data_IF_600204949463
#
_entry.id   IF_600204949463
#
_cell.length_a   1.000
_cell.length_b   1.000
_cell.length_c   1.000
_cell.angle_alpha   90.00
_cell.angle_beta   90.00
_cell.angle_gamma   90.00
#
_symmetry.space_group_name_H-M   'P 1'
#
loop_
_entity.id
_entity.type
_entity.pdbx_description
1 polymer ?
#
# COMPACT_ATOMS: atom_id res chain seq x y z
N UNK A 1 -13.27 -8.85 -2.96
CA UNK A 1 -14.30 -8.64 -2.32
C UNK A 1 -15.39 -7.60 -2.28
N UNK A 2 -14.55 -6.45 -2.35
CA UNK A 2 -15.53 -5.07 -3.34
C UNK A 2 -16.59 -5.64 -4.33
N UNK A 3 -16.04 -5.91 -5.32
CA UNK A 3 -16.51 -6.14 -6.98
C UNK A 3 -17.79 -7.44 -6.42
N UNK A 4 -16.77 -8.59 -6.20
CA UNK A 4 -17.25 -10.18 -5.73
C UNK A 4 -18.94 -9.69 -4.50
N UNK A 5 -18.21 -8.99 -3.26
CA UNK A 5 -19.81 -8.84 -2.70
C UNK A 5 -20.74 -7.61 -3.07
N UNK A 6 -20.16 -7.12 -4.29
CA UNK A 6 -21.24 -5.88 -4.88
C UNK A 6 -21.69 -4.79 -4.05
N UNK A 7 -20.68 -4.70 -3.40
CA UNK A 7 -20.86 -3.16 -1.95
C UNK A 7 -20.92 -1.93 -2.44
N UNK A 8 -20.35 -1.85 -3.72
CA UNK A 8 -20.74 -0.62 -4.15
C UNK A 8 -22.42 -0.07 -4.91
N UNK A 9 -22.27 -1.57 -5.86
CA UNK A 9 -23.77 -1.68 -6.12
C UNK A 9 -24.85 -1.62 -5.11
N UNK A 10 -24.65 -2.09 -4.02
CA UNK A 10 -25.54 -2.32 -3.09
C UNK A 10 -26.06 -0.52 -2.26
N UNK A 11 -24.91 0.21 -2.81
CA UNK A 11 -24.92 1.82 -2.15
C UNK A 11 -25.69 2.14 -3.58
N UNK A 12 -26.38 1.69 -4.74
CA UNK A 12 -26.99 2.30 -5.63
C UNK A 12 -26.14 2.82 -6.72
N UNK A 13 -24.80 2.47 -6.65
CA UNK A 13 -23.61 2.47 -7.83
C UNK A 13 -23.56 1.84 -8.88
N UNK A 14 -23.41 1.76 -10.03
CA UNK A 14 -23.33 0.91 -11.37
C UNK A 14 -21.47 1.43 -11.53
N UNK A 15 -21.02 0.40 -11.32
CA UNK A 15 -19.52 0.53 -11.21
C UNK A 15 -18.75 -0.51 -12.37
N UNK A 16 -17.83 -0.29 -12.72
CA UNK A 16 -16.94 -0.73 -14.05
C UNK A 16 -15.67 -1.29 -13.14
N UNK A 17 -15.63 -2.59 -13.11
CA UNK A 17 -14.07 -2.84 -12.44
C UNK A 17 -12.70 -3.19 -13.15
N UNK A 18 -11.66 -2.28 -13.71
CA UNK A 18 -10.80 -2.05 -14.46
C UNK A 18 -9.38 -2.50 -13.09
N UNK A 19 -9.12 -3.85 -13.40
CA UNK A 19 -7.76 -4.36 -12.77
C UNK A 19 -6.38 -4.12 -13.44
N UNK A 20 -5.55 -3.38 -12.29
CA UNK A 20 -4.34 -3.18 -13.21
C UNK A 20 -3.22 -4.26 -12.51
N UNK A 21 -2.29 -5.20 -13.46
CA UNK A 21 -1.45 -5.77 -12.96
C UNK A 21 0.09 -4.62 -12.24
N UNK A 22 0.55 -3.59 -12.84
CA UNK A 22 1.15 -2.45 -12.65
C UNK A 22 0.83 -1.62 -10.89
N UNK A 23 1.38 -1.67 -9.98
CA UNK A 23 1.08 -0.70 -9.24
C UNK A 23 1.24 1.04 -9.11
N UNK A 24 1.69 1.39 -10.43
CA UNK A 24 1.80 2.59 -10.73
C UNK A 24 0.55 2.93 -12.06
N UNK A 25 0.04 2.14 -12.25
CA UNK A 25 -1.22 2.22 -13.67
C UNK A 25 -1.85 2.56 -13.15
N UNK A 26 -3.12 2.33 -11.78
CA UNK A 26 -4.40 3.18 -11.33
C UNK A 26 -3.89 4.60 -11.62
N UNK A 27 -2.70 5.18 -10.59
CA UNK A 27 -1.95 6.71 -10.26
C UNK A 27 -1.93 7.20 -11.71
N UNK A 28 -1.70 6.39 -13.08
CA UNK A 28 -1.49 6.62 -14.41
C UNK A 28 -2.66 7.23 -15.10
N UNK A 29 -3.37 6.41 -14.71
CA UNK A 29 -5.48 6.25 -15.39
C UNK A 29 -6.10 6.64 -14.93
N UNK A 30 -5.69 7.73 -13.63
CA UNK A 30 -7.01 8.13 -13.25
C UNK A 30 -6.42 9.92 -13.68
N UNK A 31 -4.73 10.05 -13.59
CA UNK A 31 -4.18 11.37 -14.04
C UNK A 31 -4.97 11.73 -15.30
N UNK A 32 -5.15 10.87 -16.24
CA UNK A 32 -5.45 10.78 -17.21
C UNK A 32 -6.91 11.04 -17.98
N UNK A 33 -7.53 11.07 -16.73
CA UNK A 33 -8.82 10.60 -16.94
C UNK A 33 -9.41 9.36 -17.76
N UNK A 34 -8.98 8.30 -17.67
CA UNK A 34 -9.63 7.40 -18.03
C UNK A 34 -10.01 6.44 -16.95
N UNK A 35 -10.48 6.45 -15.35
CA UNK A 35 -11.00 6.20 -14.47
C UNK A 35 -11.60 6.83 -13.43
N UNK A 36 -12.40 7.36 -12.92
CA UNK A 36 -12.92 8.36 -11.87
C UNK A 36 -12.45 8.06 -10.43
N UNK A 37 -12.22 6.71 -10.26
CA UNK A 37 -12.07 6.82 -8.60
C UNK A 37 -10.18 5.25 -8.71
N UNK A 38 -9.68 5.45 -8.32
CA UNK A 38 -8.81 4.43 -8.00
C UNK A 38 -8.42 4.26 -6.68
N UNK A 39 -8.61 2.46 -6.09
CA UNK A 39 -8.01 2.48 -5.08
C UNK A 39 -6.80 1.09 -4.82
N UNK A 40 -6.12 1.58 -3.65
CA UNK A 40 -4.25 0.77 -3.71
C UNK A 40 -3.65 1.44 -5.01
N UNK A 41 -3.95 2.81 -4.85
CA UNK A 41 -2.95 3.57 -5.61
C UNK A 41 -1.59 3.81 -5.15
N UNK A 42 -0.47 4.05 -5.71
CA UNK A 42 0.91 4.07 -4.78
C UNK A 42 0.36 5.38 -3.86
N UNK A 43 0.57 5.27 -2.94
CA UNK A 43 0.38 6.57 -2.47
C UNK A 43 1.57 7.60 -2.69
N UNK A 44 3.00 7.16 -2.91
CA UNK A 44 4.40 7.81 -3.44
C UNK A 44 3.92 8.49 -4.98
N UNK A 45 3.47 7.75 -5.66
CA UNK A 45 2.55 8.41 -6.86
C UNK A 45 1.87 9.27 -6.92
N UNK A 46 0.70 8.82 -5.88
CA UNK A 46 -0.14 9.75 -6.11
C UNK A 46 0.00 11.10 -5.38
N UNK A 47 1.14 11.09 -4.46
CA UNK A 47 1.69 12.78 -4.10
C UNK A 47 2.49 12.96 -5.27
N UNK A 48 2.89 12.47 -6.38
CA UNK A 48 3.78 13.27 -7.19
C UNK A 48 2.82 13.67 -7.84
N UNK A 49 1.50 13.14 -8.68
CA UNK A 49 0.74 13.64 -9.21
C UNK A 49 -0.01 14.92 -9.03
N UNK A 50 -0.59 14.59 -7.51
CA UNK A 50 -0.92 15.66 -6.80
C UNK A 50 -0.23 17.32 -6.64
N UNK A 51 1.04 17.13 -6.63
CA UNK A 51 2.49 17.76 -6.18
C UNK A 51 2.57 18.59 -7.84
N UNK A 52 2.23 17.57 -8.52
CA UNK A 52 2.31 18.30 -9.87
C UNK A 52 1.33 19.16 -10.41
N UNK A 53 0.37 19.33 -9.93
CA UNK A 53 -1.04 19.74 -9.86
C UNK A 53 -1.93 19.27 -11.00
N UNK A 54 -1.77 18.35 -11.36
CA UNK A 54 -2.62 16.67 -11.53
C UNK A 54 -3.77 16.96 -10.78
N UNK A 55 -4.97 16.69 -11.76
CA UNK A 55 -6.75 17.20 -11.34
C UNK A 55 -7.47 15.83 -10.32
N UNK A 56 -6.80 15.46 -9.19
CA UNK A 56 -6.89 14.26 -8.43
C UNK A 56 -7.16 14.82 -7.34
N UNK A 57 -8.04 14.15 -5.97
CA UNK A 57 -7.93 14.28 -4.68
C UNK A 57 -8.12 13.10 -3.65
N UNK A 58 -7.35 12.67 -3.28
CA UNK A 58 -6.79 11.59 -1.94
C UNK A 58 -7.92 12.11 -1.35
N UNK A 59 -8.33 10.92 -1.09
CA UNK A 59 -9.98 10.56 0.14
C UNK A 59 -9.95 9.63 0.91
N UNK A 60 -8.60 8.73 1.04
CA UNK A 60 -8.74 7.36 1.65
C UNK A 60 -7.74 7.12 1.90
N UNK A 61 -7.12 6.63 3.52
CA UNK A 61 -5.96 5.28 3.36
C UNK A 61 -6.82 4.25 3.04
N UNK A 62 -6.00 2.98 2.49
CA UNK A 62 -6.96 1.93 2.02
C UNK A 62 -5.85 1.28 2.35
N UNK A 63 -4.57 1.22 2.49
CA UNK A 63 -3.69 -0.13 2.81
C UNK A 63 -2.36 0.38 3.66
N UNK A 64 -2.17 -0.21 4.63
CA UNK A 64 -0.72 0.17 5.50
C UNK A 64 0.07 -0.51 4.54
N UNK A 65 1.83 -0.07 5.23
CA UNK A 65 2.84 -0.58 4.86
C UNK A 65 3.55 -1.67 5.78
N UNK A 66 2.35 -2.91 5.67
CA UNK A 66 2.23 -4.25 6.61
C UNK A 66 3.55 -4.56 5.40
N UNK A 67 4.95 -4.63 5.62
CA UNK A 67 6.12 -5.33 4.89
C UNK A 67 7.05 -5.42 6.08
N UNK A 68 8.38 -5.92 5.51
CA UNK A 68 9.58 -6.10 6.52
C UNK A 68 10.79 -6.57 5.37
N UNK A 69 11.79 -6.21 6.52
CA UNK A 69 13.29 -6.90 5.98
C UNK A 69 13.26 -8.55 5.92
N UNK A 70 12.93 -9.38 5.18
CA UNK A 70 13.69 -10.94 5.42
C UNK A 70 14.44 -11.22 5.02
N UNK A 71 15.27 -12.21 5.56
CA UNK A 71 16.30 -13.19 4.84
C UNK A 71 16.45 -14.49 4.98
N UNK A 72 16.74 -14.84 4.46
CA UNK A 72 16.78 -16.24 5.08
C UNK A 72 17.20 -16.64 6.13
N UNK A 73 17.03 -18.02 6.84
CA UNK A 73 17.21 -18.14 8.15
C UNK A 73 18.83 -18.05 8.96
N UNK A 74 19.26 -19.22 7.15
CA UNK A 74 20.89 -19.49 7.41
C UNK A 74 21.83 -18.54 6.80
N UNK A 75 20.92 -17.11 6.49
CA UNK A 75 21.63 -15.95 5.53
C UNK A 75 22.82 -15.31 6.91
N UNK A 76 23.59 -15.11 6.41
CA UNK A 76 24.77 -14.08 6.94
C UNK A 76 24.24 -12.98 7.59
N UNK A 77 23.70 -12.31 6.77
CA UNK A 77 22.81 -10.83 7.29
C UNK A 77 22.68 -10.95 8.56
N UNK A 78 23.08 -10.35 9.38
CA UNK A 78 22.46 -10.62 10.53
C UNK A 78 21.50 -9.29 11.40
N UNK A 79 22.00 -8.09 10.94
CA UNK A 79 21.70 -6.61 11.38
C UNK A 79 21.52 -5.76 9.94
N UNK A 80 20.68 -5.24 10.29
CA UNK A 80 20.58 -4.14 9.25
C UNK A 80 21.97 -3.47 8.69
N UNK A 81 23.02 -3.68 9.33
CA UNK A 81 24.20 -3.13 9.14
C UNK A 81 24.73 -3.81 8.00
N UNK A 82 24.84 -5.16 8.35
CA UNK A 82 25.13 -6.53 7.44
C UNK A 82 24.66 -5.66 5.93
N UNK A 83 23.58 -4.90 5.80
CA UNK A 83 22.88 -4.62 4.12
C UNK A 83 23.90 -4.34 3.15
N UNK A 84 25.07 -3.17 4.06
CA UNK A 84 26.20 -2.41 3.36
C UNK A 84 26.67 -3.75 2.18
N UNK A 85 26.82 -3.14 1.06
CA UNK A 85 27.38 -3.77 -0.15
C UNK A 85 26.30 -5.42 -0.66
N UNK A 86 25.32 -5.46 -0.18
CA UNK A 86 24.66 -6.34 -0.56
C UNK A 86 23.03 -6.33 -1.42
N UNK A 87 22.49 -7.66 -1.92
CA UNK A 87 21.25 -7.05 -3.08
C UNK A 87 20.25 -7.19 -2.09
N UNK A 88 19.75 -6.27 -2.24
CA UNK A 88 18.33 -6.15 -1.43
C UNK A 88 17.04 -6.16 -2.74
N UNK A 89 16.13 -6.82 -2.60
CA UNK A 89 14.97 -6.76 -3.39
C UNK A 89 14.32 -6.29 -2.60
N UNK A 90 13.32 -5.58 -3.68
CA UNK A 90 11.96 -4.14 -3.30
C UNK A 90 11.34 -3.95 -4.33
N UNK A 91 10.24 -3.67 -4.04
CA UNK A 91 8.92 -3.39 -5.15
C UNK A 91 9.59 -2.10 -6.11
N UNK A 92 9.47 -1.95 -7.47
CA UNK A 92 9.36 -1.42 -8.57
C UNK A 92 9.76 0.21 -7.91
N UNK A 93 10.92 1.25 -8.39
CA UNK A 93 11.03 2.52 -8.05
C UNK A 93 9.56 3.22 -8.36
N UNK A 94 9.20 4.41 -7.70
CA UNK A 94 8.17 4.69 -7.64
C UNK A 94 6.98 4.25 -6.65
N UNK A 95 7.34 3.23 -6.45
CA UNK A 95 6.11 2.74 -5.45
C UNK A 95 6.28 3.18 -4.40
N UNK A 96 5.39 3.27 -3.15
CA UNK A 96 5.50 3.50 -1.65
C UNK A 96 6.30 2.24 -0.96
N UNK A 97 6.27 0.99 -1.43
CA UNK A 97 6.84 0.33 -0.43
C UNK A 97 8.43 0.44 -1.07
N UNK A 98 8.52 0.74 -2.18
CA UNK A 98 10.10 1.10 -2.02
C UNK A 98 10.69 2.67 -1.18
N UNK A 99 9.94 3.46 -1.50
CA UNK A 99 9.60 4.69 -0.96
C UNK A 99 10.24 4.52 0.34
N UNK A 100 9.18 3.48 1.12
CA UNK A 100 8.98 3.70 2.78
C UNK A 100 10.57 2.60 2.56
N UNK A 101 11.07 1.47 2.41
CA UNK A 101 12.07 1.00 2.83
C UNK A 101 13.13 1.56 2.05
N UNK A 102 13.58 2.20 1.61
CA UNK A 102 14.66 3.52 1.03
C UNK A 102 14.84 4.01 2.56
N UNK A 103 13.51 4.92 2.73
CA UNK A 103 13.96 6.09 3.62
C UNK A 103 13.85 5.14 5.17
N UNK A 104 13.21 3.84 5.50
CA UNK A 104 13.62 3.02 6.68
C UNK A 104 14.91 2.69 7.01
N UNK A 105 16.17 2.61 5.80
CA UNK A 105 17.35 2.19 5.70
C UNK A 105 18.19 3.59 5.75
N UNK A 106 18.07 4.55 5.24
CA UNK A 106 18.65 5.76 5.26
C UNK A 106 18.63 6.43 6.39
N UNK A 107 17.00 6.32 7.23
CA UNK A 107 17.06 7.17 8.23
C UNK A 107 17.13 6.99 9.47
N UNK A 108 16.78 5.31 9.59
CA UNK A 108 16.96 4.65 11.25
C UNK A 108 19.06 3.98 10.68
N UNK A 109 19.25 3.43 9.89
CA UNK A 109 20.58 3.08 9.81
C UNK A 109 21.60 3.11 9.37
N UNK A 110 21.72 5.19 8.26
CA UNK A 110 22.39 5.09 7.64
C UNK A 110 22.92 4.77 6.21
N UNK A 111 21.72 3.54 5.88
CA UNK A 111 22.05 2.95 4.50
C UNK A 111 21.57 3.82 3.38
N UNK A 112 22.51 4.85 2.60
CA UNK A 112 21.84 5.00 1.44
C UNK A 112 21.59 4.45 0.22
N UNK A 113 20.73 4.67 -1.15
CA UNK A 113 20.57 3.68 -2.11
C UNK A 113 22.23 3.35 -2.83
N UNK A 114 23.24 4.13 -2.33
CA UNK A 114 24.57 3.71 -2.72
C UNK A 114 25.33 2.75 -2.53
N UNK A 115 24.55 2.49 -1.36
CA UNK A 115 25.11 1.30 0.14
C UNK A 115 24.72 0.21 -0.28
N UNK A 116 23.83 0.12 -1.30
CA UNK A 116 23.90 -1.80 -1.68
C UNK A 116 22.98 -1.69 -2.72
N UNK A 117 22.41 -2.73 -3.96
CA UNK A 117 22.25 -2.89 -5.21
C UNK A 117 20.52 -3.47 -4.73
N UNK A 118 19.62 -2.22 -5.44
CA UNK A 118 17.92 -2.76 -5.31
C UNK A 118 17.90 -3.96 -6.43
N UNK A 119 17.34 -4.82 -6.41
CA UNK A 119 16.80 -5.51 -7.14
C UNK A 119 15.71 -5.04 -7.24
N UNK A 120 14.87 -4.67 -8.44
CA UNK A 120 13.63 -4.30 -8.57
C UNK A 120 12.52 -5.82 -8.95
N UNK A 121 11.35 -5.88 -8.14
CA UNK A 121 10.61 -7.30 -8.73
C UNK A 121 8.87 -7.03 -7.93
N UNK A 122 7.90 -8.12 -8.61
CA UNK A 122 6.89 -8.13 -8.09
C UNK A 122 6.69 -9.35 -6.83
N UNK A 123 5.65 -9.04 -5.95
CA UNK A 123 6.10 -9.84 -4.79
C UNK A 123 6.52 -11.37 -5.01
N UNK A 124 5.89 -12.23 -5.69
CA UNK A 124 6.05 -13.16 -5.94
C UNK A 124 7.46 -13.31 -6.56
N UNK A 125 7.84 -12.69 -7.08
CA UNK A 125 9.20 -12.57 -8.17
C UNK A 125 10.45 -12.11 -6.52
N UNK A 126 10.03 -11.19 -5.62
CA UNK A 126 10.75 -10.98 -5.00
C UNK A 126 11.01 -12.65 -3.92
N UNK A 127 9.78 -12.99 -3.92
CA UNK A 127 9.96 -14.26 -2.98
C UNK A 127 10.92 -15.41 -3.61
N UNK A 128 10.50 -15.18 -4.76
CA UNK A 128 11.53 -16.40 -5.56
C UNK A 128 13.01 -16.09 -5.64
N UNK A 129 13.34 -15.08 -5.87
CA UNK A 129 14.59 -14.30 -5.78
C UNK A 129 15.22 -14.40 -4.25
N UNK A 130 14.87 -14.56 -3.21
CA UNK A 130 15.16 -14.84 -1.99
C UNK A 130 15.34 -16.15 -1.58
N UNK A 131 14.66 -17.03 -2.45
CA UNK A 131 14.36 -18.52 -1.94
C UNK A 131 15.89 -19.33 -3.32
N UNK A 132 16.52 -18.45 -4.16
CA UNK A 132 16.97 -18.90 -4.92
C UNK A 132 18.87 -18.09 -4.80
N UNK A 133 18.67 -17.07 -3.61
CA UNK A 133 19.97 -16.35 -2.94
C UNK A 133 20.58 -15.30 -4.10
N UNK A 134 19.65 -14.92 -5.12
CA UNK A 134 19.81 -13.89 -5.90
C UNK A 134 19.75 -12.76 -5.06
N UNK A 135 18.90 -12.40 -4.22
CA UNK A 135 19.38 -11.50 -3.34
C UNK A 135 19.64 -11.66 -1.80
N UNK A 136 20.52 -11.03 -1.22
CA UNK A 136 20.51 -10.77 0.19
C UNK A 136 19.52 -11.20 1.08
N UNK A 137 18.80 -9.95 0.88
CA UNK A 137 17.27 -9.67 1.21
C UNK A 137 16.32 -9.17 0.72
N UNK A 138 15.25 -9.36 1.24
CA UNK A 138 13.84 -8.27 0.51
C UNK A 138 13.09 -7.70 1.45
N UNK A 139 12.60 -6.58 0.99
CA UNK A 139 11.85 -5.98 1.42
C UNK A 139 10.24 -6.05 1.19
N UNK A 140 9.81 -7.51 1.69
CA UNK A 140 8.37 -7.91 1.18
C UNK A 140 7.15 -7.78 1.88
N UNK A 141 6.17 -8.28 1.16
CA UNK A 141 4.81 -7.99 2.45
C UNK A 141 4.69 -9.34 3.27
N UNK A 142 4.10 -8.79 4.51
CA UNK A 142 3.52 -9.89 5.25
C UNK A 142 2.88 -10.89 4.72
N UNK A 143 1.92 -10.77 3.76
CA UNK A 143 1.13 -11.56 3.09
C UNK A 143 1.97 -12.66 1.90
N UNK A 144 3.12 -12.22 1.28
CA UNK A 144 4.32 -12.95 0.60
C UNK A 144 5.01 -14.00 2.01
N UNK A 145 5.37 -13.32 3.09
CA UNK A 145 6.20 -14.13 3.88
C UNK A 145 5.20 -15.18 4.39
N UNK A 146 3.93 -15.16 5.05
CA UNK A 146 3.08 -15.68 4.86
C UNK A 146 2.25 -16.81 3.89
N UNK A 147 2.54 -16.53 2.37
CA UNK A 147 2.71 -17.77 1.52
C UNK A 147 4.07 -18.72 1.06
N UNK A 148 4.93 -18.05 1.94
CA UNK A 148 6.55 -18.80 2.42
C UNK A 148 6.82 -19.94 3.15
N UNK A 149 5.80 -21.04 3.11
CA UNK A 149 5.87 -21.50 4.33
C UNK A 149 6.53 -22.41 4.68
N UNK A 150 7.08 -22.83 3.85
CA UNK A 150 8.36 -23.91 3.59
C UNK A 150 9.41 -23.29 3.89
N UNK A 151 9.66 -22.03 4.06
CA UNK A 151 10.92 -21.35 3.54
C UNK A 151 11.22 -20.79 5.04
N UNK A 152 12.49 -21.19 6.36
CA UNK A 152 12.55 -20.72 7.29
C UNK A 152 13.37 -19.32 6.81
N UNK A 153 11.91 -18.39 7.25
CA UNK A 153 12.81 -16.67 6.85
C UNK A 153 12.99 -16.21 8.38
N UNK A 154 13.91 -14.95 8.95
CA UNK A 154 14.34 -14.31 9.60
C UNK A 154 14.39 -12.84 9.19
N UNK A 155 13.24 -11.95 9.88
CA UNK A 155 12.71 -10.87 9.86
C UNK A 155 14.11 -9.87 10.42
N UNK A 156 14.82 -8.85 9.64
CA UNK A 156 15.51 -7.83 10.35
C UNK A 156 14.62 -6.63 11.01
N UNK A 157 13.33 -6.83 10.96
CA UNK A 157 12.71 -5.49 11.28
C UNK A 157 11.85 -5.45 10.46
N UNK A 158 9.85 -4.82 10.90
CA UNK A 158 9.21 -4.42 9.78
C UNK A 158 8.90 -3.22 10.04
N UNK A 159 8.30 -2.86 8.24
CA UNK A 159 7.71 -1.44 8.55
C UNK A 159 7.67 -0.30 9.30
N UNK A 160 6.36 -1.14 9.96
CA UNK A 160 5.18 -0.03 11.05
C UNK A 160 6.77 0.29 12.45
N UNK A 161 6.92 -0.90 12.73
CA UNK A 161 7.96 -0.58 14.09
C UNK A 161 9.12 0.11 13.41
N UNK A 162 9.74 -0.03 12.41
CA UNK A 162 11.16 0.75 12.00
C UNK A 162 10.08 2.40 11.86
N UNK A 163 9.14 2.31 11.10
CA UNK A 163 8.73 3.82 10.70
C UNK A 163 7.71 4.73 11.95
N UNK A 164 7.44 3.84 13.29
CA UNK A 164 7.36 4.64 14.46
C UNK A 164 8.36 5.07 14.70
N UNK A 165 9.67 4.23 14.72
CA UNK A 165 11.03 4.82 15.20
C UNK A 165 11.29 5.75 14.24
N UNK A 166 11.43 5.67 13.12
CA UNK A 166 11.85 7.11 12.28
C UNK A 166 10.87 8.23 12.34
N UNK A 167 9.56 8.17 13.12
CA UNK A 167 8.38 9.22 13.05
C UNK A 167 8.66 9.88 14.43
N UNK A 168 8.94 8.94 15.50
CA UNK A 168 8.47 8.97 16.96
C UNK A 168 6.90 8.83 17.09
N UNK A 169 5.99 8.72 16.09
CA UNK A 169 4.64 8.63 16.27
C UNK A 169 4.19 6.71 15.95
N UNK A 170 2.67 7.06 16.82
CA UNK A 170 1.84 5.65 16.25
C UNK A 170 1.22 5.66 14.85
N UNK A 171 1.63 6.72 14.34
CA UNK A 171 0.94 6.77 12.77
C UNK A 171 1.45 5.52 12.40
N UNK A 172 0.81 5.20 11.41
CA UNK A 172 1.30 3.95 10.09
C UNK A 172 1.67 4.37 8.74
N UNK A 173 2.06 3.86 7.91
CA UNK A 173 2.35 4.60 6.54
C UNK A 173 1.52 3.60 5.76
N UNK A 174 0.99 4.23 4.98
CA UNK A 174 0.36 3.84 3.70
C UNK A 174 1.38 3.22 2.51
N UNK A 175 0.54 2.11 1.57
CA UNK A 175 1.08 1.94 0.43
C UNK A 175 0.12 1.89 -0.56
N UNK A 176 -0.72 1.85 -0.23
CA UNK A 176 -2.01 2.04 -1.06
C UNK A 176 -3.38 3.28 -0.17
N UNK A 177 -3.50 4.20 -1.31
CA UNK A 177 -4.74 5.19 -0.97
C UNK A 177 -5.76 4.95 -2.03
N UNK A 178 -6.96 5.82 -1.98
CA UNK A 178 -8.05 5.76 -2.73
C UNK A 178 -7.83 7.52 -3.30
N UNK A 179 -8.11 7.53 -4.17
CA UNK A 179 -8.09 9.05 -5.36
C UNK A 179 -9.18 9.07 -5.84
N UNK A 180 -9.46 9.89 -6.08
CA UNK A 180 -10.40 10.84 -7.14
C UNK A 180 -10.22 11.76 -7.93
N UNK A 181 -10.34 11.81 -9.35
CA UNK A 181 -10.23 12.51 -10.12
C UNK A 181 -11.50 13.79 -9.96
N UNK A 182 -10.99 14.88 -10.05
CA UNK A 182 -11.72 16.24 -9.62
C UNK A 182 -12.64 16.74 -10.28
N UNK A 183 -12.99 16.31 -11.68
CA UNK A 183 -14.15 16.57 -12.36
C UNK A 183 -15.45 15.86 -12.10
N UNK A 184 -14.82 14.43 -11.61
CA UNK A 184 -15.88 13.16 -11.16
C UNK A 184 -16.45 13.95 -9.45
N UNK A 185 -15.29 14.13 -8.40
CA UNK A 185 -15.82 14.31 -7.38
C UNK A 185 -16.83 15.84 -7.47
N UNK A 186 -16.30 17.02 -8.12
CA UNK A 186 -17.08 18.23 -8.16
C UNK A 186 -18.56 17.93 -8.74
N UNK A 187 -18.53 17.05 -9.99
CA UNK A 187 -20.10 16.75 -10.41
C UNK A 187 -21.12 15.24 -10.19
N UNK A 188 -20.54 14.44 -9.27
CA UNK A 188 -20.70 13.02 -8.40
C UNK A 188 -20.16 13.14 -6.55
N UNK A 189 -20.65 13.97 -5.91
CA UNK A 189 -19.42 14.26 -5.05
C UNK A 189 -20.81 13.19 -3.61
N UNK A 190 -21.83 12.90 -4.08
CA UNK A 190 -22.54 11.83 -3.47
C UNK A 190 -22.34 10.80 -3.87
N UNK A 191 -22.14 10.70 -5.09
CA UNK A 191 -21.44 9.23 -5.46
C UNK A 191 -19.88 8.66 -4.90
N UNK A 192 -19.05 9.51 -4.36
CA UNK A 192 -18.17 9.47 -3.38
C UNK A 192 -18.19 9.29 -2.24
N UNK A 193 -19.15 10.00 -1.73
CA UNK A 193 -19.44 9.36 -0.51
C UNK A 193 -20.22 8.00 -0.07
N UNK A 194 -20.86 7.54 -1.11
CA UNK A 194 -21.45 6.53 -1.22
C UNK A 194 -20.37 5.17 -1.87
N UNK A 195 -19.42 5.63 -2.56
CA UNK A 195 -17.95 4.90 -2.56
C UNK A 195 -17.21 4.55 -1.48
N UNK A 196 -17.39 5.66 -0.26
CA UNK A 196 -16.15 5.24 0.58
C UNK A 196 -17.26 4.24 1.99
N UNK A 197 -18.80 4.40 1.32
CA UNK A 197 -19.87 3.52 2.30
C UNK A 197 -19.55 2.15 1.79
N UNK A 198 -19.54 1.84 0.56
CA UNK A 198 -19.30 0.80 0.28
C UNK A 198 -17.54 0.08 0.64
N UNK A 199 -17.51 0.46 0.49
CA UNK A 199 -15.20 0.10 0.97
C UNK A 199 -15.35 0.18 2.68
N UNK A 200 -15.89 1.00 3.21
CA UNK A 200 -16.21 0.79 4.40
C UNK A 200 -17.04 -0.58 4.90
N UNK A 201 -18.07 -1.10 4.80
CA UNK A 201 -18.84 -2.14 4.53
C UNK A 201 -17.59 -3.41 3.94
N UNK A 202 -17.36 -2.78 3.14
CA UNK A 202 -16.81 -5.01 2.15
C UNK A 202 -15.50 -4.71 3.63
N UNK A 203 -14.53 -3.91 4.00
CA UNK A 203 -13.39 -3.73 5.40
C UNK A 203 -14.05 -4.56 6.33
N UNK A 204 -15.43 -4.14 6.67
CA UNK A 204 -15.64 -4.78 7.65
C UNK A 204 -16.27 -6.24 7.62
N UNK A 205 -16.58 -5.83 6.68
CA UNK A 205 -17.14 -7.72 6.33
C UNK A 205 -16.06 -8.65 6.24
N UNK A 206 -14.78 -8.15 5.59
CA UNK A 206 -13.77 -9.07 5.50
C UNK A 206 -13.21 -9.34 6.56
N UNK A 207 -13.38 -8.42 7.59
CA UNK A 207 -13.00 -8.45 8.73
C UNK A 207 -13.49 -9.67 9.75
N UNK A 208 -14.78 -9.68 9.55
CA UNK A 208 -15.58 -10.47 10.21
C UNK A 208 -16.07 -11.81 9.58
N UNK A 209 -15.63 -11.95 8.21
CA UNK A 209 -15.81 -13.09 7.29
C UNK A 209 -14.51 -13.61 6.51
N UNK A 210 -13.65 -14.25 7.49
CA UNK A 210 -11.95 -14.32 6.76
C UNK A 210 -12.29 -16.04 5.82
N UNK A 211 -13.10 -16.81 6.21
CA UNK A 211 -13.38 -17.96 5.34
C UNK A 211 -14.08 -17.64 4.05
N UNK A 212 -15.03 -16.59 3.88
CA UNK A 212 -15.84 -15.91 2.85
C UNK A 212 -14.11 -14.97 1.90
N UNK A 213 -14.00 -14.57 2.71
CA UNK A 213 -12.43 -14.06 1.86
C UNK A 213 -11.59 -14.97 1.05
N UNK A 214 -10.94 -15.97 2.40
CA UNK A 214 -9.91 -16.73 1.32
C UNK A 214 -10.64 -17.84 0.26
N UNK A 215 -12.22 -17.87 0.69
CA UNK A 215 -12.97 -18.48 -0.52
C UNK A 215 -13.11 -17.63 -2.12
N UNK A 216 -12.62 -16.09 -1.95
CA UNK A 216 -12.64 -15.05 -3.18
C UNK A 216 -11.51 -15.21 -3.46
N UNK A 217 -10.64 -15.13 -2.88
CA UNK A 217 -9.22 -15.25 -3.16
C UNK A 217 -8.73 -16.37 -4.19
N UNK A 218 -9.63 -17.94 -3.37
CA UNK A 218 -9.39 -18.69 -4.36
C UNK A 218 -9.94 -18.66 -5.91
N UNK A 219 -11.00 -18.37 -5.87
CA UNK A 219 -12.10 -17.97 -7.00
C UNK A 219 -11.79 -16.88 -7.95
N UNK A 220 -11.34 -15.83 -7.29
CA UNK A 220 -11.29 -14.54 -8.10
C UNK A 220 -9.44 -14.56 -8.37
N UNK A 221 -8.53 -14.80 -7.38
CA UNK A 221 -7.40 -15.07 -7.71
C UNK A 221 -6.36 -15.88 -8.00
N UNK A 222 -7.14 -16.88 -8.30
CA UNK A 222 -6.97 -18.11 -8.35
C UNK A 222 -5.64 -19.07 -7.42
N UNK A 223 -6.04 -18.33 -6.28
CA UNK A 223 -4.61 -18.48 -4.98
C UNK A 223 -4.84 -19.83 -4.43
N UNK A 224 -3.90 -20.25 -3.97
CA UNK A 224 -3.65 -22.03 -3.30
C UNK A 224 -4.66 -21.50 -2.18
N UNK A 225 -5.30 -22.47 -1.14
CA UNK A 225 -6.00 -22.54 -0.88
C UNK A 225 -5.34 -22.41 0.93
N UNK A 226 -4.58 -22.42 1.34
CA UNK A 226 -3.57 -22.27 2.46
C UNK A 226 -2.95 -20.89 2.47
N UNK A 227 -2.48 -20.58 1.14
CA UNK A 227 -2.30 -18.95 0.45
C UNK A 227 -3.59 -18.00 0.83
N UNK A 228 -4.15 -18.59 0.24
CA UNK A 228 -6.06 -17.62 0.68
C UNK A 228 -6.33 -17.66 1.81
N UNK A 229 -6.26 -18.62 2.87
CA UNK A 229 -6.34 -18.91 4.02
C UNK A 229 -5.53 -17.93 5.33
N UNK A 230 -4.05 -17.74 4.92
CA UNK A 230 -3.13 -16.85 5.79
C UNK A 230 -3.35 -15.40 4.71
N UNK A 231 -4.01 -15.16 3.70
CA UNK A 231 -3.97 -13.68 3.85
C UNK A 231 -4.85 -13.33 3.86
N UNK A 232 -6.00 -13.76 3.97
CA UNK A 232 -7.34 -13.03 4.60
C UNK A 232 -7.04 -13.53 5.98
N UNK A 233 -6.51 -14.57 6.96
CA UNK A 233 -6.19 -14.14 8.34
C UNK A 233 -5.73 -12.80 8.68
N UNK A 234 -4.43 -12.34 7.63
CA UNK A 234 -3.77 -10.60 7.78
C UNK A 234 -4.70 -9.41 7.40
N UNK A 235 -5.91 -9.75 6.69
CA UNK A 235 -6.87 -8.68 6.46
C UNK A 235 -6.95 -7.45 7.16
N UNK A 236 -7.10 -7.38 8.65
CA UNK A 236 -6.66 -6.16 9.30
C UNK A 236 -6.04 -5.46 9.64
N UNK A 237 -4.48 -6.45 9.21
CA UNK A 237 -3.23 -5.73 8.79
C UNK A 237 -3.19 -5.35 8.15
N UNK A 238 -3.43 -5.34 6.83
CA UNK A 238 -3.44 -4.62 5.46
C UNK A 238 -4.19 -3.92 5.48
N UNK A 239 -5.40 -3.93 5.41
CA UNK A 239 -6.42 -3.41 4.92
C UNK A 239 -6.81 -1.89 6.07
N UNK A 240 -7.08 -0.89 5.75
CA UNK A 240 -7.46 -0.06 6.32
C UNK A 240 -8.33 1.34 5.42
N UNK A 241 -10.10 1.52 5.94
CA UNK A 241 -10.32 1.95 5.14
C UNK A 241 -10.70 3.50 6.27
N UNK A 242 -9.91 4.52 5.95
CA UNK A 242 -9.73 5.60 7.08
C UNK A 242 -9.23 6.83 6.79
N UNK A 243 -9.63 8.17 7.01
CA UNK A 243 -9.44 9.63 6.51
C UNK A 243 -9.61 10.42 7.58
N UNK A 244 -9.05 10.07 8.68
CA UNK A 244 -9.30 10.97 9.81
C UNK A 244 -7.86 11.80 10.15
N UNK A 245 -8.30 13.53 10.57
CA UNK A 245 -6.96 14.02 10.60
C UNK A 245 -5.19 13.33 11.19
N UNK A 246 -5.35 12.18 11.56
CA UNK A 246 -4.23 12.01 11.98
C UNK A 246 -3.50 10.97 10.41
N UNK A 247 -4.77 10.48 9.67
CA UNK A 247 -4.29 10.03 8.30
C UNK A 247 -3.97 10.65 7.52
N UNK A 248 -4.22 11.84 7.42
CA UNK A 248 -3.67 12.97 6.43
C UNK A 248 -2.46 13.60 7.02
N UNK A 249 -2.30 13.41 8.19
CA UNK A 249 -1.46 14.30 8.68
C UNK A 249 -0.27 12.91 8.87
N UNK A 250 -0.24 12.11 8.83
CA UNK A 250 0.70 10.73 8.72
C UNK A 250 1.21 10.69 6.85
N UNK A 251 0.37 11.22 6.18
CA UNK A 251 0.25 11.52 4.42
C UNK A 251 1.37 12.31 4.05
N UNK A 252 1.11 13.30 4.89
CA UNK A 252 1.93 14.55 5.13
C UNK A 252 3.38 14.23 5.18
N UNK A 253 3.30 13.92 6.47
CA UNK A 253 4.85 13.33 7.02
C UNK A 253 5.37 12.19 6.17
N UNK A 254 4.87 11.39 5.47
CA UNK A 254 5.49 10.60 4.43
C UNK A 254 5.58 10.95 3.25
N UNK A 255 4.75 12.57 2.68
CA UNK A 255 5.47 13.15 1.49
C UNK A 255 6.89 13.95 1.86
N UNK A 256 7.43 14.79 3.24
CA UNK A 256 7.93 15.18 3.62
C UNK A 256 9.42 14.04 3.78
N UNK A 257 8.91 13.35 4.05
CA UNK A 257 10.27 12.02 3.87
C UNK A 257 10.53 11.34 2.85
N UNK A 258 9.87 11.51 1.59
CA UNK A 258 10.02 11.10 0.72
C UNK A 258 11.01 12.04 0.06
N UNK A 259 10.42 12.97 0.08
CA UNK A 259 11.00 14.66 -0.13
C UNK A 259 12.73 14.63 0.30
N UNK A 260 12.61 14.09 1.44
CA UNK A 260 14.11 14.23 1.87
C UNK A 260 15.18 13.23 1.03
N UNK A 261 14.17 12.02 1.18
CA UNK A 261 14.97 10.64 0.38
C UNK A 261 14.61 10.88 -1.40
N UNK A 262 14.80 11.83 -2.21
CA UNK A 262 14.53 12.01 -3.27
C UNK A 262 13.53 11.18 -4.27
N UNK A 263 12.59 10.47 -3.29
CA UNK A 263 11.40 10.02 -4.00
C UNK A 263 10.31 11.19 -5.02
N UNK A 264 9.78 12.26 -3.76
CA UNK A 264 9.48 13.25 -4.38
C UNK A 264 9.78 14.03 -4.39
N UNK A 265 9.41 15.20 -5.21
CA UNK A 265 10.35 16.67 -5.71
C UNK A 265 9.49 17.91 -4.51
N UNK A 266 8.03 17.75 -4.68
CA UNK A 266 7.27 18.78 -4.34
C UNK A 266 6.15 18.05 -2.83
N UNK A 267 6.05 19.30 -2.51
CA UNK A 267 4.73 19.13 -1.34
C UNK A 267 3.41 18.76 -2.01
N UNK A 268 2.78 18.03 -1.28
CA UNK A 268 1.76 17.85 -1.95
C UNK A 268 0.80 19.19 -1.32
N UNK A 269 -0.35 19.87 -2.10
CA UNK A 269 -0.64 20.99 -1.44
C UNK A 269 -2.14 20.28 -0.51
N UNK A 270 -2.11 21.02 -0.13
CA UNK A 270 -3.14 20.75 1.78
C UNK A 270 -4.85 20.38 0.76
N UNK A 271 -4.80 21.34 -0.50
CA UNK A 271 -6.07 21.10 -1.06
C UNK A 271 -6.16 19.85 -2.18
N UNK A 272 -4.92 19.18 -2.07
CA UNK A 272 -5.40 17.50 -2.36
C UNK A 272 -5.99 16.34 -1.66
N UNK A 273 -5.95 16.74 -0.26
CA UNK A 273 -6.53 16.10 1.04
C UNK A 273 -8.12 15.81 0.71
N UNK A 274 -9.20 15.71 0.46
CA UNK A 274 -10.67 15.68 0.45
C UNK A 274 -11.03 14.79 1.39
N UNK A 275 -11.20 15.44 2.82
CA UNK A 275 -11.95 14.73 3.91
C UNK A 275 -13.30 15.02 3.98
N UNK A 276 -14.06 15.48 3.34
CA UNK A 276 -15.48 15.59 3.42
C UNK A 276 -16.10 14.63 3.10
N UNK A 277 -15.85 13.96 1.91
CA UNK A 277 -17.05 12.74 1.49
C UNK A 277 -16.20 11.41 2.75
N UNK A 278 -15.07 11.61 3.12
CA UNK A 278 -15.23 10.50 4.15
C UNK A 278 -15.70 10.93 5.49
N UNK A 279 -15.85 12.08 5.97
CA UNK A 279 -17.05 12.74 7.20
C UNK A 279 -18.15 12.21 6.83
N UNK A 280 -18.95 12.65 5.66
CA UNK A 280 -20.08 12.30 5.35
C UNK A 280 -20.75 10.93 5.33
N UNK A 281 -19.55 9.97 4.99
CA UNK A 281 -19.50 8.39 5.05
C UNK A 281 -20.06 7.99 6.04
N UNK A 282 -19.39 8.48 7.33
CA UNK A 282 -19.62 8.44 8.71
C UNK A 282 -20.81 8.34 9.44
N UNK A 283 -21.42 9.27 8.56
CA UNK A 283 -23.16 9.48 9.06
C UNK A 283 -23.67 8.39 8.39
N UNK A 284 -23.67 7.89 7.66
CA UNK A 284 -24.38 6.85 6.37
C UNK A 284 -24.33 5.54 7.55
N UNK A 285 -25.88 5.19 8.00
CA UNK A 285 -25.81 3.82 8.85
C UNK A 285 -25.82 2.81 7.74
#
# INVERSE_FOLDING_TARGET
MLEQGKFLEKEGLDVEFIKFADVNAPTKAIASNAIDVAIGASAAGAFNIAADGLPIKIILGTQIAEAQFAVLADSPVKSFADLKGKKIGMSPPGSATHAIAAALLENNYGLKQSDYTVVPGTEPRLAQFLIQKEIDAGAIRSTTVAQMNEVKLRSLGNFIDEWKKLTKTNAVPYIGIGIVHNDYIAKYPDNVVKFIVGMRRAMEFGSKNKAQVAEVLQKAANMPADDAKAYANLWDNIYRVSFEPADIAAMQRMNDIFKAGGTSKKDVPDSAFAAEPYNKSKQVK
#
